data_IF_937174628989
#
_entry.id   IF_937174628989
#
_cell.length_a   1.000
_cell.length_b   1.000
_cell.length_c   1.000
_cell.angle_alpha   90.00
_cell.angle_beta   90.00
_cell.angle_gamma   90.00
#
_symmetry.space_group_name_H-M   'P 1'
#
loop_
_entity.id
_entity.type
_entity.pdbx_description
1 polymer ?
#
# COMPACT_ATOMS: atom_id res chain seq x y z
N UNK A 1 -5.80 13.44 -5.05
CA UNK A 1 -4.47 13.07 -6.03
C UNK A 1 -3.35 12.25 -5.45
N UNK A 2 -2.73 11.82 -5.49
CA UNK A 2 -1.21 11.29 -4.96
C UNK A 2 -0.57 12.61 -5.10
N UNK A 3 0.14 13.27 -3.72
CA UNK A 3 1.00 14.03 -4.06
C UNK A 3 2.80 13.59 -3.43
N UNK A 4 3.58 13.60 -4.45
CA UNK A 4 4.71 12.91 -4.55
C UNK A 4 5.77 14.13 -3.72
N UNK A 5 5.72 15.10 -3.30
CA UNK A 5 6.24 15.91 -3.07
C UNK A 5 5.99 16.51 -1.60
N UNK A 6 6.85 15.11 -0.95
CA UNK A 6 7.06 15.36 0.56
C UNK A 6 8.55 15.11 1.09
N UNK A 7 8.91 15.29 1.78
CA UNK A 7 10.04 15.11 2.40
C UNK A 7 9.86 13.85 4.28
N UNK A 8 10.84 13.56 4.30
CA UNK A 8 10.59 12.35 5.98
C UNK A 8 11.97 12.20 6.54
N UNK A 9 11.60 12.14 8.08
CA UNK A 9 12.83 11.69 8.68
C UNK A 9 12.45 10.89 10.09
N UNK A 10 12.85 9.66 9.86
CA UNK A 10 12.59 8.41 10.78
C UNK A 10 13.23 8.97 12.37
N UNK A 11 12.45 9.16 12.97
CA UNK A 11 12.86 9.60 14.53
C UNK A 11 13.41 8.19 15.14
N UNK A 12 14.89 8.25 15.37
CA UNK A 12 15.41 7.40 16.06
C UNK A 12 15.32 7.31 17.44
N UNK A 13 14.74 6.76 18.22
CA UNK A 13 14.94 6.24 19.27
C UNK A 13 16.05 6.23 20.22
N UNK A 14 16.58 7.73 20.98
CA UNK A 14 17.82 7.20 21.78
C UNK A 14 17.59 6.82 22.86
N UNK A 15 18.01 5.10 23.14
CA UNK A 15 18.67 4.63 23.42
C UNK A 15 20.06 5.31 24.72
N UNK A 16 19.33 5.89 25.91
CA UNK A 16 20.04 6.23 26.91
C UNK A 16 21.31 5.50 27.17
N UNK A 17 22.58 5.67 27.48
CA UNK A 17 23.18 4.24 28.43
C UNK A 17 23.85 3.20 27.92
N UNK A 18 25.32 2.95 27.29
CA UNK A 18 26.43 2.22 28.09
C UNK A 18 26.69 0.69 28.63
N UNK A 19 26.91 0.03 27.67
CA UNK A 19 28.40 -0.41 27.73
C UNK A 19 28.90 -1.89 26.36
N UNK A 20 29.81 -1.27 25.63
CA UNK A 20 30.73 -2.16 25.21
C UNK A 20 30.50 -3.21 23.85
N UNK A 21 31.09 -2.48 22.78
CA UNK A 21 32.32 -3.04 22.22
C UNK A 21 31.81 -3.91 21.09
N UNK A 22 31.98 -3.30 19.37
CA UNK A 22 32.61 -3.62 18.67
C UNK A 22 31.98 -5.27 17.66
N UNK A 23 31.09 -4.02 16.88
CA UNK A 23 30.76 -4.55 15.43
C UNK A 23 31.26 -3.31 14.43
N UNK A 24 32.18 -2.97 13.85
CA UNK A 24 32.44 -1.01 13.26
C UNK A 24 32.39 -2.02 11.53
N UNK A 25 31.75 -1.20 10.70
CA UNK A 25 31.45 -1.42 9.31
C UNK A 25 30.16 -2.59 9.30
N UNK A 26 29.14 -1.73 9.06
CA UNK A 26 28.82 -1.06 7.44
C UNK A 26 28.03 -0.58 7.13
N UNK A 27 28.50 1.03 6.88
CA UNK A 27 27.36 2.25 5.98
C UNK A 27 27.22 1.36 4.86
N UNK A 28 26.16 1.37 4.24
CA UNK A 28 25.78 0.89 3.02
C UNK A 28 24.37 -0.12 2.60
N UNK A 29 23.13 0.47 3.59
CA UNK A 29 21.83 -0.54 2.51
C UNK A 29 20.96 0.59 2.46
N UNK A 30 21.57 1.44 1.22
CA UNK A 30 19.81 2.11 0.32
C UNK A 30 19.30 1.03 -0.12
N UNK A 31 18.14 0.37 0.57
CA UNK A 31 17.39 -0.50 0.39
C UNK A 31 16.23 -0.36 -0.71
N UNK A 32 16.81 -0.23 -1.90
CA UNK A 32 15.93 0.27 -2.57
C UNK A 32 13.93 -0.60 -2.53
N UNK A 33 13.10 -0.02 -1.77
CA UNK A 33 11.87 -0.42 -1.38
C UNK A 33 11.24 -0.90 -2.88
N UNK A 34 11.54 -1.84 -3.09
CA UNK A 34 10.39 -2.41 -4.34
C UNK A 34 9.11 -2.49 -3.59
N UNK A 35 8.31 -1.58 -3.43
CA UNK A 35 6.64 -1.92 -3.71
C UNK A 35 6.33 -2.62 -4.74
N UNK A 36 5.75 -4.22 -4.18
CA UNK A 36 4.87 -4.88 -5.08
C UNK A 36 3.90 -4.79 -4.63
N UNK A 37 2.89 -5.02 -5.67
CA UNK A 37 1.50 -5.11 -5.50
C UNK A 37 0.48 -5.69 -6.41
N UNK A 38 -0.56 -6.45 -6.09
CA UNK A 38 -1.32 -7.69 -6.84
C UNK A 38 -2.05 -6.57 -7.84
N UNK A 39 -2.14 -7.08 -9.12
CA UNK A 39 -2.69 -6.39 -10.48
C UNK A 39 -3.61 -7.51 -10.96
N UNK A 40 -4.03 -7.70 -12.15
CA UNK A 40 -5.19 -8.97 -12.68
C UNK A 40 -4.28 -8.42 -14.49
N UNK A 41 -4.23 -9.25 -14.81
CA UNK A 41 -4.15 -9.89 -16.31
C UNK A 41 -4.92 -10.54 -17.07
N UNK A 42 -4.73 -10.97 -18.19
CA UNK A 42 -4.98 -12.34 -19.44
C UNK A 42 -3.85 -12.90 -18.50
N UNK A 43 -4.33 -14.55 -18.72
CA UNK A 43 -3.43 -15.45 -18.03
C UNK A 43 -2.66 -15.74 -19.23
N UNK A 44 -2.18 -15.22 -20.33
CA UNK A 44 -1.27 -14.94 -21.26
C UNK A 44 -0.05 -14.21 -20.82
N UNK A 45 0.10 -13.45 -19.78
CA UNK A 45 0.52 -12.61 -19.98
C UNK A 45 1.90 -13.14 -19.17
N UNK A 46 3.51 -13.02 -19.53
CA UNK A 46 4.54 -13.59 -19.44
C UNK A 46 4.69 -13.70 -17.16
N UNK A 47 3.97 -12.38 -16.51
CA UNK A 47 4.49 -12.22 -15.44
C UNK A 47 3.76 -12.67 -14.85
N UNK A 48 2.46 -14.16 -14.95
CA UNK A 48 1.25 -14.45 -13.98
C UNK A 48 1.68 -15.65 -13.45
N UNK A 49 2.97 -16.57 -14.02
CA UNK A 49 3.10 -17.94 -13.45
C UNK A 49 4.74 -17.31 -12.25
N UNK A 50 4.64 -17.85 -11.45
CA UNK A 50 5.46 -18.18 -10.25
C UNK A 50 5.10 -18.39 -8.97
N UNK A 51 3.61 -18.31 -8.62
CA UNK A 51 2.89 -18.61 -8.03
C UNK A 51 3.20 -20.05 -7.07
N UNK A 52 3.48 -20.35 -6.06
CA UNK A 52 3.81 -21.89 -5.07
C UNK A 52 3.15 -21.63 -3.72
N UNK A 53 2.41 -23.01 -3.66
CA UNK A 53 2.07 -23.08 -2.21
C UNK A 53 3.26 -23.56 -0.91
N UNK A 54 3.55 -22.71 0.49
CA UNK A 54 4.23 -23.12 1.22
C UNK A 54 3.14 -23.16 2.57
N UNK A 55 3.52 -24.60 2.91
CA UNK A 55 2.80 -24.99 3.81
C UNK A 55 3.56 -24.04 5.03
N UNK A 56 3.02 -23.73 6.71
CA UNK A 56 3.27 -23.17 7.35
C UNK A 56 3.17 -24.44 8.96
N UNK A 57 2.36 -25.05 8.88
CA UNK A 57 1.73 -25.99 9.48
C UNK A 57 0.01 -25.96 9.97
N UNK A 58 -0.26 -27.22 10.51
CA UNK A 58 -1.71 -26.81 11.07
C UNK A 58 -2.82 -26.36 10.16
N UNK A 59 -3.23 -26.99 9.01
CA UNK A 59 -4.20 -26.12 8.26
C UNK A 59 -4.13 -24.49 7.84
N UNK A 60 -2.80 -23.99 8.01
CA UNK A 60 -2.61 -22.63 7.64
C UNK A 60 -1.65 -22.54 6.09
N UNK A 61 -1.96 -23.18 4.89
CA UNK A 61 -1.38 -22.63 3.60
C UNK A 61 -1.42 -21.17 3.00
N UNK A 62 0.04 -20.60 2.83
CA UNK A 62 0.34 -20.03 1.97
C UNK A 62 0.54 -19.97 0.97
N UNK A 63 0.38 -19.13 -0.30
CA UNK A 63 0.37 -19.54 -1.50
C UNK A 63 1.55 -17.43 -1.95
N UNK A 64 2.56 -18.30 -2.16
CA UNK A 64 3.72 -16.86 -2.69
C UNK A 64 4.12 -17.09 -3.46
N UNK A 65 4.10 -15.48 -4.30
CA UNK A 65 5.30 -15.36 -5.77
C UNK A 65 6.58 -15.59 -5.35
N UNK A 66 7.16 -16.24 -6.13
CA UNK A 66 8.80 -16.22 -6.08
C UNK A 66 9.22 -16.03 -7.15
N UNK A 67 9.67 -14.42 -7.30
CA UNK A 67 10.37 -13.99 -8.34
C UNK A 67 11.65 -14.76 -8.61
N UNK A 68 12.24 -14.93 -9.71
CA UNK A 68 13.61 -15.84 -10.12
C UNK A 68 14.84 -15.28 -9.58
N UNK A 69 15.08 -14.21 -9.42
CA UNK A 69 16.16 -13.41 -8.94
C UNK A 69 15.88 -12.21 -8.19
N UNK A 70 16.05 -11.89 -6.61
CA UNK A 70 16.44 -11.47 -6.10
C UNK A 70 16.36 -11.76 -4.26
N UNK A 71 16.91 -11.39 -3.52
CA UNK A 71 16.87 -11.21 -1.77
C UNK A 71 16.44 -10.70 -0.78
N UNK A 72 14.92 -10.78 -1.77
CA UNK A 72 13.35 -10.17 -1.17
C UNK A 72 12.65 -11.02 -0.12
N UNK A 73 11.81 -11.09 1.11
CA UNK A 73 10.89 -11.32 1.24
C UNK A 73 9.56 -11.53 0.05
N UNK A 74 9.27 -12.74 -0.51
CA UNK A 74 8.24 -13.18 -1.37
C UNK A 74 6.63 -12.69 -0.99
N UNK A 75 5.96 -11.98 -1.49
CA UNK A 75 4.46 -11.82 -1.54
C UNK A 75 4.01 -12.38 -1.14
N UNK A 76 3.35 -12.83 -0.12
CA UNK A 76 2.32 -14.42 0.30
C UNK A 76 0.95 -13.96 0.22
N UNK A 77 0.01 -14.49 0.36
CA UNK A 77 -1.19 -14.63 0.52
C UNK A 77 -1.70 -16.25 1.71
N UNK A 78 -2.76 -16.00 2.38
CA UNK A 78 -2.71 -16.91 2.89
C UNK A 78 -4.37 -17.52 2.19
N UNK A 79 -4.17 -19.05 2.52
CA UNK A 79 -5.46 -19.55 1.66
C UNK A 79 -6.15 -20.36 2.59
N UNK A 80 -7.42 -19.93 2.34
CA UNK A 80 -8.55 -20.67 3.39
C UNK A 80 -9.59 -21.39 1.88
N UNK A 81 -9.17 -22.91 2.62
CA UNK A 81 -11.12 -23.24 2.25
C UNK A 81 -11.93 -22.41 1.79
N UNK A 82 -13.33 -22.65 0.88
CA UNK A 82 -14.54 -22.06 1.26
C UNK A 82 -14.71 -23.16 2.30
N UNK A 83 -16.21 -22.34 3.36
CA UNK A 83 -16.61 -23.30 4.35
C UNK A 83 -17.90 -23.52 3.69
N UNK A 84 -18.16 -25.63 3.98
CA UNK A 84 -19.37 -25.74 3.19
C UNK A 84 -20.39 -25.58 3.83
N UNK A 85 -21.54 -25.07 3.25
CA UNK A 85 -23.13 -24.78 3.32
C UNK A 85 -23.59 -25.97 4.11
N UNK A 86 -24.18 -26.55 4.78
CA UNK A 86 -25.18 -27.01 5.95
C UNK A 86 -25.81 -28.23 4.97
N UNK A 87 -26.31 -27.71 3.89
CA UNK A 87 -26.75 -28.67 2.61
C UNK A 87 -26.01 -29.60 1.84
N UNK A 88 -24.68 -29.79 1.52
CA UNK A 88 -23.84 -30.45 1.80
C UNK A 88 -23.96 -30.49 -0.32
N UNK A 89 -24.42 -28.98 -0.70
CA UNK A 89 -24.81 -28.88 -2.18
C UNK A 89 -23.58 -28.09 -2.61
N UNK A 90 -22.11 -28.57 -3.19
CA UNK A 90 -20.87 -28.35 -3.74
C UNK A 90 -21.64 -26.47 -5.03
N UNK A 91 -21.63 -25.85 -4.35
CA UNK A 91 -21.22 -24.70 -5.64
C UNK A 91 -19.98 -24.25 -5.62
N UNK A 92 -19.01 -25.03 -5.67
CA UNK A 92 -17.79 -24.40 -6.61
C UNK A 92 -17.50 -25.86 -7.38
N UNK A 93 -17.02 -25.64 -8.80
CA UNK A 93 -16.30 -26.28 -9.34
C UNK A 93 -15.01 -27.28 -8.48
N UNK A 94 -14.32 -28.54 -8.08
CA UNK A 94 -13.99 -28.99 -7.86
C UNK A 94 -12.51 -28.28 -7.61
N UNK A 95 -11.69 -27.35 -6.63
CA UNK A 95 -10.59 -26.45 -6.22
C UNK A 95 -10.11 -25.35 -5.84
N UNK A 96 -11.43 -24.73 -5.93
CA UNK A 96 -10.91 -23.26 -6.06
C UNK A 96 -11.01 -22.83 -4.17
N UNK A 97 -9.93 -21.47 -4.06
CA UNK A 97 -9.90 -21.54 -2.41
C UNK A 97 -10.40 -19.84 -2.28
N UNK A 98 -10.28 -19.32 -1.14
CA UNK A 98 -9.94 -17.96 -0.54
C UNK A 98 -8.85 -17.14 -0.41
N UNK A 99 -8.29 -16.42 -1.32
CA UNK A 99 -7.21 -15.43 -0.97
C UNK A 99 -7.39 -14.66 -0.09
N UNK A 100 -6.39 -14.51 1.46
CA UNK A 100 -6.29 -13.81 2.16
C UNK A 100 -5.15 -12.80 2.51
N UNK A 101 -5.38 -11.69 2.67
CA UNK A 101 -4.01 -10.38 2.84
C UNK A 101 -3.48 -11.00 4.41
N UNK A 102 -3.90 -11.25 5.65
CA UNK A 102 -3.71 -12.26 6.43
C UNK A 102 -4.61 -13.31 7.30
N UNK A 103 -3.87 -13.80 8.08
CA UNK A 103 -4.85 -14.96 8.99
C UNK A 103 -5.37 -14.59 9.74
N UNK A 104 -5.34 -13.26 10.42
CA UNK A 104 -6.57 -12.73 11.54
C UNK A 104 -7.50 -11.84 10.54
N UNK A 105 -7.25 -11.36 9.53
CA UNK A 105 -8.58 -10.77 8.35
C UNK A 105 -9.29 -11.47 8.08
N UNK A 106 -10.83 -11.14 8.06
CA UNK A 106 -11.44 -11.90 7.38
C UNK A 106 -12.17 -11.30 5.74
N UNK A 107 -10.60 -10.35 5.15
CA UNK A 107 -10.51 -9.83 3.97
C UNK A 107 -9.62 -10.93 3.03
N UNK A 108 -10.67 -11.37 2.09
CA UNK A 108 -10.59 -12.14 0.64
C UNK A 108 -10.46 -10.70 -0.51
N UNK A 109 -9.40 -11.53 -1.34
CA UNK A 109 -9.38 -10.80 -2.63
C UNK A 109 -10.01 -11.13 -3.80
N UNK A 110 -10.94 -9.94 -3.91
CA UNK A 110 -11.64 -9.77 -5.34
C UNK A 110 -11.43 -10.35 -6.36
N UNK A 111 -11.69 -11.05 -7.57
CA UNK A 111 -11.21 -11.41 -8.67
C UNK A 111 -11.96 -10.19 -9.77
N UNK A 112 -12.75 -9.06 -9.05
CA UNK A 112 -13.18 -7.75 -10.48
C UNK A 112 -12.03 -7.16 -10.14
N UNK A 113 -11.84 -6.23 -11.26
CA UNK A 113 -10.45 -5.43 -11.30
C UNK A 113 -11.28 -3.92 -10.91
N UNK A 114 -10.96 -3.54 -9.53
CA UNK A 114 -11.65 -1.71 -9.42
C UNK A 114 -10.42 -0.81 -10.65
N UNK A 115 -11.20 -0.38 -11.33
CA UNK A 115 -10.54 0.73 -11.94
C UNK A 115 -10.23 1.69 -11.27
N UNK A 116 -9.17 2.43 -10.63
CA UNK A 116 -9.04 3.74 -9.86
C UNK A 116 -9.76 4.82 -10.77
N UNK A 117 -10.57 5.67 -10.59
CA UNK A 117 -11.17 6.43 -11.25
C UNK A 117 -10.25 7.75 -11.71
N UNK A 118 -9.35 8.06 -10.93
CA UNK A 118 -8.11 9.04 -10.67
C UNK A 118 -6.49 8.59 -10.88
N UNK A 119 -6.62 7.52 -11.77
CA UNK A 119 -4.73 7.23 -11.49
C UNK A 119 -5.26 6.61 -13.41
N UNK A 120 -4.66 6.38 -14.18
CA UNK A 120 -4.05 5.70 -15.48
C UNK A 120 -3.62 4.45 -14.99
N UNK A 121 -3.25 4.26 -13.73
CA UNK A 121 -2.61 2.63 -13.79
C UNK A 121 -3.59 2.27 -13.05
N UNK A 122 -3.77 1.04 -13.04
CA UNK A 122 -4.02 -0.13 -12.73
C UNK A 122 -5.08 -0.71 -12.16
N UNK A 123 -5.46 -1.83 -13.00
CA UNK A 123 -6.46 -2.96 -12.08
C UNK A 123 -6.27 -3.38 -11.33
N UNK A 124 -5.97 -3.01 -10.08
CA UNK A 124 -4.85 -3.34 -8.76
C UNK A 124 -6.36 -4.66 -8.16
N UNK A 125 -5.87 -5.45 -7.51
CA UNK A 125 -6.69 -6.08 -6.27
C UNK A 125 -7.19 -5.57 -5.42
N UNK A 126 -8.54 -5.50 -5.02
CA UNK A 126 -9.42 -5.17 -3.77
C UNK A 126 -9.47 -6.52 -2.74
N UNK A 127 -9.43 -6.32 -2.20
CA UNK A 127 -9.77 -6.74 -0.76
C UNK A 127 -11.45 -6.48 0.16
N UNK A 128 -12.46 -7.95 0.19
CA UNK A 128 -13.62 -7.01 0.41
C UNK A 128 -13.87 -8.33 1.70
N UNK A 129 -14.99 -8.26 2.45
CA UNK A 129 -15.03 -9.34 3.80
C UNK A 129 -15.92 -10.73 2.75
N UNK A 130 -14.86 -11.64 3.37
CA UNK A 130 -15.24 -12.94 3.00
C UNK A 130 -16.03 -13.40 2.67
N UNK A 131 -16.94 -13.92 1.53
CA UNK A 131 -18.33 -14.05 1.30
C UNK A 131 -18.08 -15.97 -0.02
N UNK A 132 -19.23 -16.46 0.69
CA UNK A 132 -19.19 -17.76 -0.62
C UNK A 132 -19.68 -17.72 -2.19
N UNK A 133 -18.79 -16.51 -2.46
CA UNK A 133 -18.67 -15.65 -3.87
C UNK A 133 -17.77 -16.21 -4.93
N UNK A 134 -18.32 -16.34 -5.93
CA UNK A 134 -16.89 -16.77 -7.21
C UNK A 134 -16.60 -15.88 -7.18
N UNK A 135 -16.49 -14.53 -7.38
CA UNK A 135 -16.06 -13.32 -7.15
C UNK A 135 -14.26 -13.35 -6.75
N UNK A 136 -14.83 -14.18 -5.79
CA UNK A 136 -13.78 -14.12 -4.58
C UNK A 136 -12.37 -15.98 -4.37
N UNK A 137 -13.40 -16.57 -5.42
CA UNK A 137 -12.59 -18.06 -6.04
C UNK A 137 -11.57 -17.67 -6.67
N UNK A 138 -10.55 -18.63 -6.10
CA UNK A 138 -9.19 -18.59 -7.02
C UNK A 138 -8.54 -19.77 -7.21
N UNK A 139 -7.97 -20.21 -8.17
CA UNK A 139 -7.35 -21.42 -8.37
C UNK A 139 -6.17 -21.67 -8.76
N UNK A 140 -5.06 -22.32 -8.07
CA UNK A 140 -3.72 -22.39 -8.68
C UNK A 140 -3.14 -23.88 -9.78
N UNK A 141 -3.48 -22.74 -10.86
CA UNK A 141 -2.74 -23.69 -11.80
C UNK A 141 -1.01 -24.70 -11.72
N UNK A 142 -1.04 -25.84 -12.27
CA UNK A 142 -0.49 -26.38 -12.39
C UNK A 142 1.09 -25.74 -12.70
N UNK A 143 0.70 -24.34 -14.12
CA UNK A 143 1.93 -23.81 -14.54
C UNK A 143 2.41 -22.86 -13.33
N UNK A 144 1.78 -22.39 -11.71
CA UNK A 144 2.36 -21.56 -11.11
C UNK A 144 1.27 -20.57 -11.55
N UNK A 145 0.22 -20.13 -12.22
CA UNK A 145 -0.90 -18.78 -12.37
C UNK A 145 -1.42 -19.24 -11.50
N UNK A 146 -1.90 -17.99 -10.79
CA UNK A 146 -3.34 -17.73 -9.99
C UNK A 146 -4.72 -17.26 -10.73
N UNK A 147 -5.95 -17.92 -11.18
CA UNK A 147 -6.50 -17.61 -12.30
C UNK A 147 -7.84 -17.59 -11.25
N UNK A 148 -8.93 -16.83 -11.67
CA UNK A 148 -10.29 -16.74 -11.30
C UNK A 148 -11.20 -16.83 -12.46
N UNK A 149 -11.76 -18.36 -12.37
CA UNK A 149 -12.79 -18.82 -13.52
C UNK A 149 -13.95 -17.62 -13.70
N UNK A 150 -14.31 -16.88 -12.46
CA UNK A 150 -15.01 -15.61 -12.34
C UNK A 150 -15.31 -14.35 -13.45
N UNK A 151 -13.57 -13.90 -13.18
CA UNK A 151 -12.94 -12.49 -14.00
C UNK A 151 -12.48 -13.51 -15.67
N UNK A 152 -12.25 -14.31 -15.35
CA UNK A 152 -11.20 -14.76 -16.49
C UNK A 152 -9.37 -14.65 -16.52
N UNK A 153 -9.31 -13.91 -15.35
CA UNK A 153 -7.91 -13.13 -14.91
C UNK A 153 -7.38 -14.17 -14.51
N UNK A 154 -5.83 -13.11 -14.62
CA UNK A 154 -4.47 -14.23 -13.90
C UNK A 154 -3.89 -13.36 -12.28
N UNK A 155 -3.85 -13.14 -11.22
CA UNK A 155 -3.01 -12.69 -10.71
C UNK A 155 -1.52 -12.25 -11.56
N UNK A 156 -1.27 -11.30 -11.05
CA UNK A 156 0.10 -10.89 -11.64
C UNK A 156 0.84 -10.14 -10.61
N UNK A 157 2.31 -10.18 -9.91
CA UNK A 157 2.75 -8.98 -9.08
C UNK A 157 3.73 -8.18 -10.38
N UNK A 158 3.02 -6.70 -10.01
CA UNK A 158 3.32 -6.09 -10.47
C UNK A 158 4.74 -4.97 -9.35
N UNK A 159 6.09 -4.75 -9.61
CA UNK A 159 6.89 -3.87 -8.86
C UNK A 159 6.86 -2.62 -9.82
N UNK A 160 6.44 -1.60 -8.66
CA UNK A 160 7.19 -0.11 -9.24
C UNK A 160 8.46 -0.17 -8.23
N UNK A 161 9.02 0.05 -9.74
CA UNK A 161 11.11 0.54 -9.48
C UNK A 161 10.85 1.92 -9.22
N UNK A 162 10.97 2.21 -7.41
CA UNK A 162 11.01 3.19 -6.64
C UNK A 162 11.91 4.33 -7.23
N UNK A 163 12.28 4.52 -8.61
CA UNK A 163 12.89 5.49 -9.81
C UNK A 163 11.72 6.83 -9.61
N UNK A 164 10.76 6.46 -8.72
CA UNK A 164 9.76 7.51 -9.01
C UNK A 164 9.02 7.68 -7.53
N UNK A 165 10.23 8.97 -7.06
CA UNK A 165 9.69 9.26 -6.00
C UNK A 165 10.22 8.38 -4.81
N UNK A 166 11.63 8.72 -4.31
CA UNK A 166 12.30 7.81 -2.93
C UNK A 166 11.02 8.52 -1.80
N UNK A 167 10.09 7.22 -1.49
CA UNK A 167 9.53 7.93 -0.16
C UNK A 167 9.61 7.03 0.53
N UNK A 168 10.31 5.98 0.70
CA UNK A 168 10.92 5.37 2.08
C UNK A 168 9.65 5.19 3.39
N UNK A 169 8.16 4.33 2.57
CA UNK A 169 7.04 3.87 3.24
C UNK A 169 6.50 5.52 3.71
N UNK A 170 6.54 6.34 3.43
CA UNK A 170 5.59 7.39 3.24
C UNK A 170 4.70 7.42 2.16
N UNK A 171 3.61 8.00 2.56
CA UNK A 171 2.31 8.12 1.56
C UNK A 171 1.87 9.55 1.65
N UNK A 172 1.48 10.29 0.27
CA UNK A 172 0.94 11.66 0.98
C UNK A 172 -0.46 12.04 -0.32
N UNK A 173 -1.44 12.91 0.07
CA UNK A 173 -2.57 13.06 -1.10
C UNK A 173 -2.69 14.05 -0.91
N UNK A 174 -2.86 15.08 -1.51
CA UNK A 174 -3.54 16.07 -2.03
C UNK A 174 -4.61 16.66 -2.37
N UNK A 175 -5.62 17.87 -2.26
CA UNK A 175 -7.21 17.98 -2.62
C UNK A 175 -7.29 18.96 -2.77
N UNK A 176 -8.29 19.85 -3.15
CA UNK A 176 -9.04 21.22 -3.07
C UNK A 176 -10.04 20.60 -2.88
N UNK A 177 -10.57 21.79 -1.61
CA UNK A 177 -12.18 22.19 -1.37
C UNK A 177 -12.83 22.87 -2.38
N UNK A 178 -13.90 23.01 -2.05
CA UNK A 178 -14.86 23.98 -2.51
C UNK A 178 -14.73 25.28 -2.59
N UNK A 179 -14.60 25.67 -1.49
CA UNK A 179 -13.90 27.34 -1.26
C UNK A 179 -12.30 27.63 -1.65
N UNK A 180 -11.91 27.09 -1.86
CA UNK A 180 -10.33 26.97 -2.19
C UNK A 180 -9.53 26.34 -0.95
N UNK A 181 -9.97 25.81 0.05
CA UNK A 181 -9.44 24.53 0.68
C UNK A 181 -8.13 23.85 0.23
N UNK A 182 -7.15 23.79 0.43
CA UNK A 182 -6.08 22.86 0.33
C UNK A 182 -6.23 21.54 1.51
N UNK A 183 -6.40 20.19 1.32
CA UNK A 183 -6.58 19.58 1.99
C UNK A 183 -5.15 18.71 1.42
N UNK A 184 -4.15 18.23 2.52
CA UNK A 184 -3.13 17.18 2.61
C UNK A 184 -3.22 16.27 3.70
N UNK A 185 -3.04 15.25 3.16
CA UNK A 185 -2.94 14.22 4.29
C UNK A 185 -1.36 13.13 4.15
N UNK A 186 -0.94 12.73 5.46
CA UNK A 186 0.29 12.13 5.57
C UNK A 186 0.11 10.90 5.94
N UNK A 187 0.91 10.23 5.59
CA UNK A 187 0.53 8.80 5.88
C UNK A 187 2.14 7.74 6.15
N UNK A 188 2.18 7.66 7.40
CA UNK A 188 3.38 7.17 7.59
C UNK A 188 2.97 5.36 7.85
N UNK A 189 3.72 4.70 6.94
CA UNK A 189 3.72 3.48 6.67
C UNK A 189 4.71 2.90 7.09
N UNK A 190 6.24 3.31 7.83
CA UNK A 190 6.81 3.07 8.29
C UNK A 190 6.21 2.14 9.62
N UNK A 191 7.16 1.07 9.85
CA UNK A 191 7.68 0.64 11.08
C UNK A 191 7.86 1.40 12.62
N UNK A 192 8.63 2.54 11.96
CA UNK A 192 8.84 3.61 12.71
C UNK A 192 8.37 5.38 13.30
N UNK A 193 8.15 5.63 14.10
CA UNK A 193 7.85 7.04 14.08
C UNK A 193 8.35 7.81 13.13
N UNK A 194 7.46 8.51 12.66
CA UNK A 194 8.19 9.48 10.76
C UNK A 194 7.76 10.46 10.96
N UNK A 195 9.10 11.42 11.00
CA UNK A 195 8.31 12.94 10.82
C UNK A 195 8.22 13.20 9.35
N UNK A 196 7.23 13.67 8.85
CA UNK A 196 6.42 13.89 7.51
C UNK A 196 6.47 15.73 7.43
N UNK A 197 7.06 16.07 5.81
CA UNK A 197 7.06 17.27 5.70
C UNK A 197 6.61 17.46 4.20
N UNK A 198 6.14 19.01 4.23
CA UNK A 198 5.49 19.01 2.61
C UNK A 198 6.22 21.08 2.61
N UNK A 199 6.45 21.41 1.61
CA UNK A 199 6.63 22.61 1.28
C UNK A 199 5.21 23.43 1.05
N UNK A 200 5.17 24.49 0.94
CA UNK A 200 4.37 25.57 0.08
C UNK A 200 4.45 25.35 -1.35
N UNK A 201 5.97 25.50 -1.36
CA UNK A 201 5.61 25.62 -2.63
C UNK A 201 5.61 24.49 -3.79
N UNK A 202 5.82 23.41 -2.53
CA UNK A 202 5.58 22.01 -3.52
C UNK A 202 3.97 21.49 -3.44
N UNK A 203 3.37 22.33 -2.71
CA UNK A 203 1.34 22.17 -2.96
C UNK A 203 0.77 22.54 -3.87
N UNK A 204 1.71 24.04 -4.54
CA UNK A 204 1.40 24.82 -5.80
C UNK A 204 1.65 23.64 -7.24
N UNK A 205 2.93 23.29 -7.32
CA UNK A 205 3.12 21.84 -8.14
C UNK A 205 2.01 21.14 -7.99
N UNK A 206 1.26 20.92 -7.38
CA UNK A 206 0.22 19.84 -7.63
C UNK A 206 -1.32 20.38 -7.99
N UNK A 207 -1.33 21.76 -8.23
CA UNK A 207 -2.08 22.59 -8.77
C UNK A 207 -1.77 23.39 -10.11
N UNK A 208 -0.92 23.03 -11.56
CA UNK A 208 -0.56 23.92 -12.55
C UNK A 208 -1.94 23.92 -13.22
N UNK A 209 -1.60 25.67 -13.39
CA UNK A 209 -2.76 26.86 -13.49
C UNK A 209 -3.52 27.34 -12.90
N UNK A 210 -3.45 26.83 -11.80
CA UNK A 210 -4.00 27.63 -10.48
C UNK A 210 -2.79 28.67 -10.00
N UNK A 211 -3.18 30.41 -10.27
CA UNK A 211 -1.72 31.22 -9.47
C UNK A 211 -2.27 31.14 -7.70
N UNK A 212 -1.40 30.16 -7.41
CA UNK A 212 -1.07 29.86 -5.92
C UNK A 212 -0.06 30.63 -5.83
N UNK A 213 0.35 32.13 -5.78
CA UNK A 213 1.24 32.82 -5.66
C UNK A 213 1.23 33.00 -3.87
N UNK A 214 0.78 31.61 -3.24
CA UNK A 214 0.83 31.38 -2.00
C UNK A 214 2.30 31.96 -1.02
N UNK A 215 2.95 33.00 -0.55
CA UNK A 215 3.55 33.00 0.60
C UNK A 215 3.69 32.36 2.22
N UNK A 216 2.09 32.19 2.08
CA UNK A 216 1.82 31.38 3.44
C UNK A 216 0.61 30.63 3.36
N UNK A 217 0.16 30.07 4.11
CA UNK A 217 -0.65 29.72 4.42
C UNK A 217 -1.35 29.54 5.55
N UNK A 218 -2.51 29.64 6.07
CA UNK A 218 -3.10 29.33 7.66
C UNK A 218 -3.60 27.71 7.56
N UNK A 219 -2.93 26.89 8.74
CA UNK A 219 -3.53 26.09 8.40
C UNK A 219 -3.73 24.92 9.88
N UNK A 220 -4.46 24.14 9.74
CA UNK A 220 -5.02 23.12 11.39
C UNK A 220 -5.12 21.68 10.59
N UNK A 221 -4.62 20.74 11.87
CA UNK A 221 -4.83 19.40 11.61
C UNK A 221 -6.06 18.79 12.34
N UNK A 222 -6.52 18.07 11.36
CA UNK A 222 -7.96 18.47 11.75
C UNK A 222 -8.21 17.26 12.52
N UNK A 223 -7.74 15.91 13.02
CA UNK A 223 -8.04 14.92 14.24
C UNK A 223 -7.25 15.20 15.68
N UNK A 224 -6.18 16.10 15.70
CA UNK A 224 -5.91 16.31 17.36
C UNK A 224 -5.91 17.94 17.15
N UNK A 225 -6.77 18.25 16.13
CA UNK A 225 -7.78 19.49 16.04
C UNK A 225 -6.34 21.00 16.19
N UNK A 226 -5.02 21.31 16.10
CA UNK A 226 -3.55 21.47 16.95
C UNK A 226 -4.01 22.61 15.25
N UNK A 227 -3.99 23.72 15.72
CA UNK A 227 -4.16 25.02 15.16
C UNK A 227 -2.47 25.34 15.10
N UNK A 228 -2.09 25.46 13.48
CA UNK A 228 -0.75 25.52 13.19
C UNK A 228 -0.68 27.62 12.89
N UNK A 229 -1.35 27.78 12.54
CA UNK A 229 -1.46 29.52 12.40
C UNK A 229 -1.05 29.63 11.22
N UNK A 230 -0.37 30.87 10.75
CA UNK A 230 0.45 31.02 9.27
C UNK A 230 1.42 30.20 9.18
N UNK A 231 1.55 29.53 8.05
CA UNK A 231 2.38 28.68 7.98
C UNK A 231 3.37 29.22 6.60
N UNK A 232 4.52 29.91 6.60
CA UNK A 232 5.03 30.23 5.81
C UNK A 232 6.30 29.01 4.49
N UNK A 233 6.67 28.84 5.21
CA UNK A 233 7.29 27.40 4.68
C UNK A 233 6.81 26.15 4.26
N UNK A 234 6.80 25.12 5.27
CA UNK A 234 6.31 24.09 5.57
C UNK A 234 5.34 23.96 6.23
N UNK A 235 4.52 22.98 6.03
CA UNK A 235 3.61 22.37 7.02
C UNK A 235 4.97 20.99 7.61
N UNK A 236 4.78 20.50 9.05
CA UNK A 236 5.52 18.84 9.06
C UNK A 236 4.77 18.80 10.63
N UNK A 237 4.55 17.17 10.36
CA UNK A 237 4.30 16.24 11.27
C UNK A 237 5.20 15.41 12.06
N UNK A 238 5.36 14.61 13.53
CA UNK A 238 5.58 13.09 13.58
C UNK A 238 4.23 12.22 13.48
N UNK A 239 4.62 11.98 12.44
CA UNK A 239 3.46 10.49 12.19
C UNK A 239 3.55 9.52 12.55
N UNK A 240 2.50 8.62 13.73
CA UNK A 240 3.11 7.08 14.83
C UNK A 240 3.09 6.39 13.53
N UNK A 241 3.51 5.06 14.13
CA UNK A 241 3.87 4.36 12.76
C UNK A 241 2.54 3.64 12.41
N UNK A 242 2.29 3.63 11.49
CA UNK A 242 1.33 3.01 10.69
C UNK A 242 0.20 4.21 10.40
N UNK A 243 0.01 5.47 11.33
CA UNK A 243 -0.22 6.74 10.93
C UNK A 243 -0.57 7.53 10.55
N UNK A 244 -1.51 8.31 10.92
CA UNK A 244 -1.78 9.70 9.33
C UNK A 244 -1.75 11.07 10.01
N UNK A 245 -1.74 11.63 9.20
CA UNK A 245 -1.97 13.24 9.50
C UNK A 245 -3.29 13.52 8.46
N UNK A 246 -4.05 14.38 9.11
CA UNK A 246 -4.93 15.42 8.09
C UNK A 246 -4.91 17.06 8.33
N UNK A 247 -3.99 17.58 7.09
CA UNK A 247 -4.35 19.22 7.23
C UNK A 247 -5.46 19.80 6.71
N UNK A 248 -6.14 20.91 7.14
CA UNK A 248 -6.50 21.54 5.99
C UNK A 248 -5.73 23.18 5.76
N UNK A 249 -5.62 23.29 4.77
CA UNK A 249 -5.22 24.94 4.41
C UNK A 249 -5.70 25.91 3.81
N UNK A 250 -5.74 27.19 4.27
CA UNK A 250 -6.39 28.34 3.54
C UNK A 250 -4.95 28.89 3.00
N UNK A 251 -4.66 29.20 1.64
CA UNK A 251 -3.55 29.89 0.83
C UNK A 251 -4.13 30.81 0.36
N UNK A 252 -4.51 32.59 0.92
CA UNK A 252 -4.61 33.29 0.51
C UNK A 252 -4.12 34.03 -1.05
#
# INVERSE_FOLDING_TARGET
MQFPFVTFTKVSAHKTTNHSRRLRRSLKEVGTLHTQFLGFSSCNHPKVNGWSIQALDQDLDQICWKESMRSHEPLCLYKRKPLLNSDGQLISNQGGFHLLASDEMEFCLDASPRKKRTSKEFNSGSFSPCRSDANQMWELSNNGSLISSYSGLCVTVKSIDANAGNSGGVRSWIATGRKGEIYVAFFNLNSEKTVISATISDLTKAFPGKNLNATSCHGREVWSGKDFGEIKDSISMEVEIHGCALFVLNCP
#
